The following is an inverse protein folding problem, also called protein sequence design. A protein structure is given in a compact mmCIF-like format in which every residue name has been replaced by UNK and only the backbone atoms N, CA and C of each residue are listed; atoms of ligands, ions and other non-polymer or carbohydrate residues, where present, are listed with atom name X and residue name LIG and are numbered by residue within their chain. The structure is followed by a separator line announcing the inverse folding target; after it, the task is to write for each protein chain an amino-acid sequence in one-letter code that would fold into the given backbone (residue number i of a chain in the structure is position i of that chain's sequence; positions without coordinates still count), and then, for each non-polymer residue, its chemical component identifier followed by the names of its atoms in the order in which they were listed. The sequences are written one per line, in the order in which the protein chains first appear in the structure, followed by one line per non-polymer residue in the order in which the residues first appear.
data_IF_247354959765
#
_entry.id   IF_247354959765
#
_cell.length_a   1.000
_cell.length_b   1.000
_cell.length_c   1.000
_cell.angle_alpha   90.00
_cell.angle_beta   90.00
_cell.angle_gamma   90.00
#
_symmetry.space_group_name_H-M   'P 1'
#
loop_
_entity.id
_entity.type
_entity.pdbx_description
1 polymer ?
#
# COMPACT_ATOMS: atom_id res chain seq x y z
N UNK A 1 11.25 -40.12 27.90
CA UNK A 1 9.81 -40.11 26.69
C UNK A 1 9.55 -38.00 26.71
N UNK A 2 10.58 -37.95 25.72
CA UNK A 2 10.59 -36.49 25.39
C UNK A 2 9.59 -36.60 24.04
N UNK A 3 8.69 -35.82 23.99
CA UNK A 3 7.91 -35.62 22.99
C UNK A 3 8.75 -34.64 22.02
N UNK A 4 8.56 -35.19 20.72
CA UNK A 4 9.39 -33.97 19.56
C UNK A 4 8.36 -33.41 19.74
N UNK A 5 8.20 -32.25 19.79
CA UNK A 5 7.31 -31.10 18.99
C UNK A 5 7.64 -30.69 17.45
N UNK A 6 6.73 -31.02 17.12
CA UNK A 6 6.76 -31.26 15.74
C UNK A 6 6.53 -29.47 15.33
N UNK A 7 7.22 -28.43 15.15
CA UNK A 7 7.28 -27.22 14.88
C UNK A 7 6.74 -27.30 12.95
N UNK A 8 5.31 -27.09 13.10
CA UNK A 8 4.97 -27.24 12.10
C UNK A 8 5.60 -25.74 10.95
N UNK A 9 6.50 -26.46 9.76
CA UNK A 9 6.66 -24.77 9.32
C UNK A 9 5.44 -24.12 8.85
N UNK A 10 5.11 -22.81 8.79
CA UNK A 10 4.28 -22.17 8.54
C UNK A 10 4.48 -22.25 6.85
N UNK A 11 3.20 -22.26 6.29
CA UNK A 11 3.53 -22.00 4.50
C UNK A 11 3.90 -21.01 4.41
N UNK A 12 4.21 -21.13 3.07
CA UNK A 12 4.53 -20.08 2.73
C UNK A 12 3.90 -18.74 2.28
N UNK A 13 2.39 -18.87 2.28
CA UNK A 13 1.34 -18.00 2.51
C UNK A 13 1.06 -17.82 3.66
N UNK A 14 1.11 -18.21 4.87
CA UNK A 14 0.95 -17.51 6.08
C UNK A 14 2.22 -16.64 6.76
N UNK A 15 3.56 -16.99 6.30
CA UNK A 15 4.95 -16.13 6.30
C UNK A 15 4.36 -14.84 5.30
N UNK A 16 3.88 -14.97 4.06
CA UNK A 16 4.14 -13.65 4.07
C UNK A 16 3.11 -13.01 3.99
N UNK A 17 1.53 -13.40 4.94
CA UNK A 17 0.82 -12.80 5.83
C UNK A 17 1.19 -12.08 6.68
N UNK A 18 1.97 -12.65 7.21
CA UNK A 18 2.68 -12.16 9.21
C UNK A 18 3.46 -10.92 8.05
N UNK A 19 4.35 -11.44 7.44
CA UNK A 19 5.35 -10.06 7.33
C UNK A 19 4.30 -9.14 6.50
N UNK A 20 3.24 -9.34 5.30
CA UNK A 20 2.11 -7.97 5.06
C UNK A 20 1.95 -7.35 6.68
N UNK A 21 1.30 -8.41 7.27
CA UNK A 21 0.54 -7.49 8.52
C UNK A 21 1.70 -6.65 9.33
N UNK A 22 3.01 -7.21 9.56
CA UNK A 22 3.62 -6.48 9.75
C UNK A 22 4.11 -4.93 9.50
N UNK A 23 4.48 -5.14 8.17
CA UNK A 23 5.07 -4.11 7.59
C UNK A 23 3.60 -3.18 7.56
N UNK A 24 2.67 -3.30 7.38
CA UNK A 24 1.44 -2.54 7.36
C UNK A 24 1.52 -1.94 8.54
N UNK A 25 0.78 -2.53 9.52
CA UNK A 25 1.19 -1.88 10.84
C UNK A 25 2.14 -0.62 10.90
N UNK A 26 3.29 -0.74 10.33
CA UNK A 26 4.37 0.16 10.90
C UNK A 26 4.10 1.52 9.69
N UNK A 27 3.32 0.75 8.68
CA UNK A 27 3.27 2.40 7.90
C UNK A 27 2.11 3.00 7.61
N UNK A 28 1.01 2.07 8.10
CA UNK A 28 -0.48 2.52 8.30
C UNK A 28 -0.74 3.80 8.82
N UNK A 29 0.01 4.87 9.06
CA UNK A 29 -0.42 6.33 10.20
C UNK A 29 0.62 7.18 8.72
N UNK A 30 0.86 6.09 8.15
CA UNK A 30 1.99 7.42 7.00
C UNK A 30 1.39 6.95 5.64
N UNK A 31 0.33 6.17 5.21
CA UNK A 31 -0.36 6.12 4.32
C UNK A 31 -1.23 7.46 3.75
N UNK A 32 -1.16 7.71 2.21
CA UNK A 32 -2.55 9.08 2.14
C UNK A 32 -3.69 8.20 2.49
N UNK A 33 -4.48 9.83 3.07
CA UNK A 33 -6.11 9.40 2.95
C UNK A 33 -6.75 8.98 1.80
N UNK A 34 -6.06 9.40 0.59
CA UNK A 34 -6.46 9.37 -0.61
C UNK A 34 -5.78 8.03 -1.47
N UNK A 35 -5.37 6.94 -0.54
CA UNK A 35 -4.78 5.62 -1.34
C UNK A 35 -5.93 4.61 -1.00
N UNK A 36 -6.95 4.10 -1.69
CA UNK A 36 -7.65 3.68 -1.70
C UNK A 36 -7.50 1.80 -2.08
N UNK A 37 -6.44 1.93 -2.74
CA UNK A 37 -5.73 0.56 -3.48
C UNK A 37 -5.16 -0.45 -1.63
N UNK A 38 -5.02 -1.51 -2.01
CA UNK A 38 -4.71 -2.45 -1.10
C UNK A 38 -4.73 -1.79 0.22
N UNK A 39 -5.67 -0.91 0.81
CA UNK A 39 -5.47 -0.42 2.22
C UNK A 39 -6.60 -1.13 2.88
N UNK A 40 -6.44 -1.50 4.16
CA UNK A 40 -7.62 -1.76 4.96
C UNK A 40 -9.27 -0.72 4.80
N UNK A 41 -10.37 -1.43 4.86
CA UNK A 41 -11.61 -0.71 5.50
C UNK A 41 -11.56 0.44 3.89
N UNK A 42 -10.87 -0.08 2.92
CA UNK A 42 -11.32 1.06 1.70
C UNK A 42 -11.74 0.42 0.75
N UNK A 43 -12.27 0.47 -0.44
CA UNK A 43 -12.86 -0.02 -1.74
C UNK A 43 -12.59 0.96 -2.95
N UNK A 44 -13.09 0.14 -3.89
CA UNK A 44 -12.96 1.44 -5.54
C UNK A 44 -14.56 2.15 -5.64
N UNK A 45 -15.73 1.89 -4.31
CA UNK A 45 -16.55 2.84 -4.34
C UNK A 45 -16.28 3.80 -3.93
N UNK A 46 -15.16 3.79 -2.77
CA UNK A 46 -14.85 4.66 -2.03
C UNK A 46 -13.89 5.46 -2.71
N UNK A 47 -13.02 5.11 -3.47
CA UNK A 47 -12.60 6.26 -4.51
C UNK A 47 -13.34 7.07 -5.32
N UNK A 48 -14.38 6.51 -5.95
CA UNK A 48 -15.15 6.78 -7.20
C UNK A 48 -16.16 7.96 -6.48
N UNK A 49 -16.50 7.76 -5.30
CA UNK A 49 -17.39 8.81 -4.34
C UNK A 49 -16.60 10.18 -3.79
N UNK A 50 -15.14 9.51 -3.56
CA UNK A 50 -14.24 10.88 -3.17
C UNK A 50 -13.12 11.47 -4.45
N UNK A 51 -13.30 10.67 -5.72
CA UNK A 51 -13.15 11.44 -7.41
C UNK A 51 -14.61 12.48 -7.38
N UNK A 52 -15.75 11.71 -7.59
CA UNK A 52 -17.13 12.63 -7.82
C UNK A 52 -17.11 14.18 -7.41
N UNK A 53 -16.69 13.80 -5.73
CA UNK A 53 -16.74 15.01 -4.37
C UNK A 53 -15.63 16.58 -5.45
N UNK A 54 -14.18 15.64 -5.10
CA UNK A 54 -13.46 16.60 -5.52
C UNK A 54 -13.91 17.10 -6.66
N UNK A 55 -14.54 16.16 -8.09
CA UNK A 55 -15.01 17.29 -9.55
C UNK A 55 -16.12 17.64 -9.20
N UNK A 56 -17.00 17.84 -8.40
CA UNK A 56 -18.09 18.46 -8.05
C UNK A 56 -17.63 19.75 -7.29
N UNK A 57 -17.00 19.89 -6.30
CA UNK A 57 -16.03 21.02 -5.23
C UNK A 57 -15.82 21.99 -6.29
N UNK A 58 -15.04 21.33 -7.02
CA UNK A 58 -14.01 22.43 -8.06
C UNK A 58 -15.19 22.98 -9.05
N UNK A 59 -15.81 22.04 -9.96
CA UNK A 59 -16.83 23.09 -10.48
C UNK A 59 -18.00 23.75 -10.13
N UNK A 60 -18.12 23.85 -9.10
CA UNK A 60 -19.57 24.91 -8.08
C UNK A 60 -18.85 25.79 -7.69
N UNK A 61 -17.21 26.57 -8.03
CA UNK A 61 -16.61 27.76 -7.65
C UNK A 61 -16.77 28.13 -9.61
N UNK A 62 -17.17 29.25 -9.66
CA UNK A 62 -17.13 30.27 -10.60
C UNK A 62 -16.13 30.19 -11.34
N UNK A 63 -16.19 30.05 -12.80
CA UNK A 63 -15.00 30.73 -13.66
C UNK A 63 -13.62 29.57 -13.21
N UNK A 64 -13.87 28.49 -12.94
CA UNK A 64 -12.77 27.39 -12.64
C UNK A 64 -12.82 26.33 -14.13
N UNK A 65 -12.07 25.93 -14.07
CA UNK A 65 -11.82 24.58 -15.45
C UNK A 65 -10.98 23.21 -14.46
N UNK A 66 -11.53 22.44 -14.82
CA UNK A 66 -10.50 21.00 -14.37
C UNK A 66 -10.44 19.84 -15.26
N UNK A 67 -9.08 19.52 -14.86
CA UNK A 67 -8.56 18.67 -16.04
C UNK A 67 -8.14 17.39 -14.97
N UNK A 68 -8.64 16.54 -15.65
CA UNK A 68 -8.26 14.98 -14.47
C UNK A 68 -7.38 14.45 -15.69
N UNK A 69 -6.09 13.82 -15.07
CA UNK A 69 -5.15 13.12 -15.69
C UNK A 69 -4.91 11.14 -14.97
N UNK A 70 -5.25 10.52 -15.77
CA UNK A 70 -5.39 8.92 -15.30
C UNK A 70 -3.73 8.91 -15.82
N UNK A 71 -2.82 8.59 -14.71
CA UNK A 71 -1.74 7.37 -14.66
C UNK A 71 -1.45 6.57 -14.33
N UNK A 72 -0.81 5.63 -15.33
CA UNK A 72 -0.78 3.94 -15.03
C UNK A 72 0.67 3.37 -14.97
N UNK A 73 1.38 2.44 -14.19
CA UNK A 73 2.31 2.06 -14.04
C UNK A 73 2.36 0.27 -15.40
N UNK A 74 3.10 0.86 -16.16
CA UNK A 74 3.19 -0.68 -17.08
C UNK A 74 3.73 -1.80 -15.87
N UNK A 75 3.46 -2.74 -15.81
CA UNK A 75 4.10 -3.74 -15.23
C UNK A 75 4.63 -3.49 -13.88
N UNK A 76 4.01 -2.69 -13.03
CA UNK A 76 4.41 -2.25 -11.91
C UNK A 76 5.36 -2.98 -10.61
N UNK A 77 5.17 -4.34 -11.09
CA UNK A 77 5.53 -5.08 -9.39
C UNK A 77 7.22 -5.62 -10.33
N UNK A 78 6.92 -6.03 -11.99
CA UNK A 78 8.15 -6.42 -12.46
C UNK A 78 9.18 -5.72 -13.16
N UNK A 79 8.85 -3.87 -13.05
CA UNK A 79 9.75 -3.05 -13.15
C UNK A 79 10.10 -2.11 -12.65
N UNK A 80 9.56 -2.57 -11.31
CA UNK A 80 10.12 -1.59 -9.91
C UNK A 80 11.46 -1.71 -9.81
N UNK A 81 12.45 -0.45 -9.33
CA UNK A 81 13.78 -0.57 -9.26
C UNK A 81 13.92 -1.08 -7.45
N UNK A 82 14.38 -1.66 -6.88
CA UNK A 82 14.23 -2.86 -5.78
C UNK A 82 15.16 -1.58 -4.58
N UNK A 83 16.39 -1.47 -5.64
CA UNK A 83 17.42 -0.05 -4.84
C UNK A 83 16.28 1.04 -4.14
N UNK A 84 15.31 1.66 -5.18
CA UNK A 84 14.29 2.67 -4.36
C UNK A 84 13.40 2.18 -3.94
N UNK A 85 13.18 0.98 -3.71
CA UNK A 85 11.63 0.54 -2.87
C UNK A 85 12.42 -0.47 -1.37
N UNK A 86 13.63 -0.47 -1.53
CA UNK A 86 14.50 -0.65 -0.42
C UNK A 86 14.61 0.61 0.47
N UNK A 87 15.66 1.50 -0.69
CA UNK A 87 15.86 2.62 0.32
C UNK A 87 14.35 3.78 1.33
N UNK A 88 13.25 3.42 0.23
CA UNK A 88 11.80 3.97 0.25
C UNK A 88 11.17 3.33 2.17
N UNK A 89 11.62 1.89 1.87
CA UNK A 89 11.33 0.73 3.10
C UNK A 89 12.13 1.81 4.33
N UNK A 90 13.87 1.53 4.28
CA UNK A 90 14.32 2.20 5.20
C UNK A 90 14.04 3.65 5.81
N UNK A 91 13.33 4.47 4.80
CA UNK A 91 13.00 5.72 5.12
C UNK A 91 11.15 5.74 6.16
N UNK A 92 10.70 4.89 5.66
CA UNK A 92 9.35 4.69 6.49
C UNK A 92 9.84 3.60 7.60
N UNK A 93 10.87 4.20 8.54
CA UNK A 93 11.80 3.28 9.14
C UNK A 93 11.70 1.38 9.55
N UNK A 94 11.89 0.88 8.16
CA UNK A 94 11.95 -0.51 8.20
C UNK A 94 13.73 -0.93 8.48
N UNK A 95 13.65 -1.58 9.34
CA UNK A 95 15.17 -2.34 9.66
C UNK A 95 16.25 -2.44 8.51
N UNK A 96 17.23 -1.55 8.31
CA UNK A 96 17.99 -2.04 7.38
C UNK A 96 18.68 -3.56 6.94
N UNK A 97 18.84 -4.07 7.93
CA UNK A 97 19.38 -5.42 7.99
C UNK A 97 18.37 -6.38 7.37
N UNK A 98 17.02 -6.06 7.55
CA UNK A 98 16.10 -7.40 6.31
C UNK A 98 15.67 -6.58 4.85
N UNK A 99 16.55 -5.82 4.54
CA UNK A 99 16.85 -4.99 2.97
C UNK A 99 17.77 -5.28 2.45
N UNK A 100 18.87 -6.25 2.56
CA UNK A 100 20.14 -6.51 2.45
C UNK A 100 20.36 -7.64 1.94
#
# INVERSE_FOLDING_TARGET
MTSSQSLSHPSLASFAKTVSNWAYNKISNSLDIQQFGNNRATSTSHYLISFLDIIHSHLDKRNTSLAVAFVYFRKAFDLVDHTVVINKAISLGFPSHLTT
#
